data_IF_618204653528
#
_entry.id   IF_618204653528
#
_cell.length_a   1.000
_cell.length_b   1.000
_cell.length_c   1.000
_cell.angle_alpha   90.00
_cell.angle_beta   90.00
_cell.angle_gamma   90.00
#
_symmetry.space_group_name_H-M   'P 1'
#
loop_
_entity.id
_entity.type
_entity.pdbx_description
1 polymer ?
#
# COMPACT_ATOMS: atom_id res chain seq x y z
N UNK A 1 -0.79 -17.49 -34.07
CA UNK A 1 -0.81 -18.30 -32.58
C UNK A 1 -0.92 -16.56 -31.77
N UNK A 2 -2.13 -15.80 -31.17
CA UNK A 2 -2.04 -14.95 -30.40
C UNK A 2 -2.00 -15.35 -28.96
N UNK A 3 -0.92 -14.40 -28.59
CA UNK A 3 -0.04 -14.60 -27.17
C UNK A 3 -1.32 -14.05 -25.99
N UNK A 4 -1.27 -14.58 -25.24
CA UNK A 4 -2.04 -14.56 -24.13
C UNK A 4 -1.75 -13.03 -23.30
N UNK A 5 -2.24 -12.20 -23.54
CA UNK A 5 -1.34 -10.71 -22.97
C UNK A 5 -1.39 -11.54 -21.40
N UNK A 6 -0.39 -11.06 -20.56
CA UNK A 6 -0.28 -11.15 -19.34
C UNK A 6 -1.37 -10.11 -18.65
N UNK A 7 -2.28 -9.97 -17.55
CA UNK A 7 -2.60 -9.04 -17.38
C UNK A 7 -2.03 -7.73 -16.87
N UNK A 8 -2.10 -6.83 -17.44
CA UNK A 8 -1.40 -5.37 -16.67
C UNK A 8 -1.69 -4.97 -15.14
N UNK A 9 -1.12 -6.23 -14.41
CA UNK A 9 -1.60 -5.87 -12.84
C UNK A 9 -1.35 -7.00 -12.14
N UNK A 10 -1.09 -6.90 -10.74
CA UNK A 10 -0.73 -7.74 -9.86
C UNK A 10 -1.32 -9.36 -10.10
N UNK A 11 -0.58 -10.75 -10.73
CA UNK A 11 -1.28 -11.82 -10.26
C UNK A 11 -2.09 -11.93 -9.40
N UNK A 12 -3.06 -12.79 -9.47
CA UNK A 12 -3.83 -13.28 -8.56
C UNK A 12 -3.34 -14.29 -7.06
N UNK A 13 -1.95 -14.54 -7.13
CA UNK A 13 -1.43 -14.98 -6.21
C UNK A 13 -1.00 -13.99 -6.07
N UNK A 14 -0.27 -12.89 -6.46
CA UNK A 14 0.60 -11.87 -5.77
C UNK A 14 -0.54 -11.04 -4.41
N UNK A 15 -1.64 -10.60 -5.32
CA UNK A 15 -3.08 -10.02 -4.40
C UNK A 15 -3.01 -10.79 -3.35
N UNK A 16 -3.40 -11.88 -3.08
CA UNK A 16 -3.78 -13.33 -2.17
C UNK A 16 -2.24 -12.64 -1.31
N UNK A 17 -1.08 -12.77 -1.60
CA UNK A 17 -0.22 -13.05 -0.40
C UNK A 17 0.01 -11.60 0.13
N UNK A 18 -0.36 -10.33 -0.64
CA UNK A 18 -0.45 -8.98 0.22
C UNK A 18 -1.61 -8.71 1.07
N UNK A 19 -2.42 -9.79 0.61
CA UNK A 19 -3.74 -9.66 1.53
C UNK A 19 -3.71 -10.29 2.79
N UNK A 20 -2.97 -11.45 2.72
CA UNK A 20 -2.38 -12.29 3.63
C UNK A 20 -1.56 -11.91 4.60
N UNK A 21 -0.60 -11.19 4.14
CA UNK A 21 0.48 -10.55 4.51
C UNK A 21 -0.20 -9.50 5.48
N UNK A 22 -1.03 -8.68 6.02
CA UNK A 22 -2.20 -7.55 5.92
C UNK A 22 -3.05 -7.84 6.65
N UNK A 23 -3.07 -9.39 6.84
CA UNK A 23 -4.00 -9.91 7.83
C UNK A 23 -5.28 -9.38 7.04
N UNK A 24 -6.20 -9.19 6.16
CA UNK A 24 -7.06 -7.90 5.34
C UNK A 24 -7.84 -7.17 6.05
N UNK A 25 -6.89 -6.42 6.01
CA UNK A 25 -7.06 -5.23 6.54
C UNK A 25 -6.39 -4.09 5.84
N UNK A 26 -6.71 -2.81 5.58
CA UNK A 26 -6.21 -1.74 5.13
C UNK A 26 -4.82 -1.49 5.82
N UNK A 27 -3.82 -1.24 5.01
CA UNK A 27 -2.61 -0.67 5.83
C UNK A 27 -2.73 0.27 6.76
N UNK A 28 -3.40 1.28 5.87
CA UNK A 28 -3.42 2.31 6.70
C UNK A 28 -4.15 2.66 7.91
N UNK A 29 -5.63 2.18 7.75
CA UNK A 29 -6.12 2.47 9.30
C UNK A 29 -6.77 1.34 9.71
N UNK A 30 -6.39 0.24 8.99
CA UNK A 30 -6.57 -1.05 9.82
C UNK A 30 -7.93 -1.82 9.67
N UNK A 31 -9.20 -0.63 8.67
CA UNK A 31 -10.57 -1.81 8.44
C UNK A 31 -10.18 -2.62 7.71
N UNK A 32 -11.26 -4.22 7.92
CA UNK A 32 -10.97 -5.07 7.38
C UNK A 32 -12.14 -4.65 6.04
N UNK A 33 -11.00 -5.49 5.22
CA UNK A 33 -11.41 -5.64 3.91
C UNK A 33 -12.02 -6.86 3.52
N UNK A 34 -12.76 -7.15 3.56
CA UNK A 34 -13.81 -8.04 3.04
C UNK A 34 -14.19 -8.38 1.72
N UNK A 35 -15.00 -9.64 1.19
CA UNK A 35 -15.16 -9.82 -0.22
C UNK A 35 -16.22 -9.73 -0.03
N UNK A 36 -16.90 -8.94 0.50
CA UNK A 36 -18.02 -8.19 0.26
C UNK A 36 -18.29 -6.62 -0.21
N UNK A 37 -18.20 -6.84 -1.56
CA UNK A 37 -18.30 -5.34 -2.12
C UNK A 37 -18.79 -4.47 -1.81
N UNK A 38 -17.84 -3.31 -1.34
CA UNK A 38 -17.59 -2.20 -1.62
C UNK A 38 -16.12 -2.09 -1.35
N UNK A 39 -15.24 -1.61 -2.25
CA UNK A 39 -14.20 -0.59 -1.68
C UNK A 39 -12.54 -0.75 -0.99
N UNK A 40 -11.86 -1.94 -1.90
CA UNK A 40 -10.43 -1.90 -1.49
C UNK A 40 -9.46 -2.05 -2.72
N UNK A 41 -8.30 -1.79 -2.40
CA UNK A 41 -7.76 -1.46 -3.57
C UNK A 41 -6.09 -2.37 -3.67
N UNK A 42 -5.57 -3.30 -4.35
CA UNK A 42 -3.88 -2.94 -4.55
C UNK A 42 -3.58 -1.88 -5.24
N UNK A 43 -2.81 -0.97 -3.82
CA UNK A 43 -2.40 -0.24 -4.39
C UNK A 43 -1.10 0.08 -4.32
N UNK A 44 -0.24 0.43 -5.53
CA UNK A 44 1.04 0.93 -6.15
C UNK A 44 1.87 1.61 -5.32
N UNK A 45 2.83 1.33 -4.55
CA UNK A 45 3.94 2.71 -3.86
C UNK A 45 3.95 3.80 -4.72
N UNK A 46 5.11 2.97 -5.50
CA UNK A 46 5.44 3.58 -6.61
C UNK A 46 4.77 2.90 -7.95
N UNK A 47 3.75 4.26 -8.41
CA UNK A 47 3.15 4.36 -9.06
C UNK A 47 3.34 3.40 -10.38
N UNK A 48 2.04 2.98 -11.00
CA UNK A 48 2.27 2.17 -12.59
C UNK A 48 3.14 2.71 -13.19
N UNK A 49 2.26 3.85 -13.54
CA UNK A 49 2.75 5.21 -14.75
C UNK A 49 4.43 5.97 -14.63
N UNK A 50 4.79 5.36 -13.52
CA UNK A 50 6.38 5.50 -13.32
C UNK A 50 7.26 4.21 -13.41
N UNK A 51 6.70 3.44 -12.67
CA UNK A 51 7.44 2.08 -12.64
C UNK A 51 7.88 1.60 -13.82
N UNK A 52 8.10 2.16 -14.99
CA UNK A 52 8.13 1.28 -16.17
C UNK A 52 9.56 0.24 -16.15
N UNK A 53 9.87 -0.45 -16.80
CA UNK A 53 11.01 -1.29 -16.54
C UNK A 53 10.94 -1.40 -15.79
N UNK A 54 10.55 -1.37 -14.00
CA UNK A 54 10.71 -1.95 -12.93
C UNK A 54 10.26 -3.34 -12.66
N UNK A 55 11.44 -4.12 -12.70
CA UNK A 55 11.06 -5.82 -12.37
C UNK A 55 9.56 -5.98 -11.21
N UNK A 56 9.79 -5.23 -9.92
CA UNK A 56 9.03 -5.42 -8.98
C UNK A 56 7.59 -4.40 -8.99
N UNK A 57 7.60 -4.29 -10.22
CA UNK A 57 6.61 -3.11 -9.87
C UNK A 57 4.93 -3.92 -9.83
N UNK A 58 4.65 -5.05 -10.35
CA UNK A 58 3.34 -5.90 -9.50
C UNK A 58 3.72 -6.73 -8.75
N UNK A 59 5.14 -6.61 -7.94
CA UNK A 59 5.11 -7.61 -6.70
C UNK A 59 4.97 -7.03 -5.11
N UNK A 60 4.67 -8.24 -4.45
CA UNK A 60 3.96 -7.92 -3.16
C UNK A 60 4.79 -6.57 -2.24
N UNK A 61 6.11 -6.16 -2.39
CA UNK A 61 7.41 -5.17 -2.09
C UNK A 61 6.61 -3.53 -2.30
N UNK A 62 6.01 -3.42 -3.43
CA UNK A 62 5.81 -2.82 -3.80
C UNK A 62 4.17 -2.64 -3.84
N UNK A 63 3.45 -3.32 -3.28
CA UNK A 63 2.08 -3.17 -2.83
C UNK A 63 1.38 -3.22 -1.77
N UNK A 64 0.70 -2.37 -1.23
CA UNK A 64 -0.46 -2.09 -0.32
C UNK A 64 -1.63 -2.13 -0.56
N UNK A 65 -2.96 -3.32 0.80
CA UNK A 65 -4.18 -3.24 0.45
C UNK A 65 -4.50 -1.81 1.11
N UNK A 66 -5.90 -1.24 0.67
CA UNK A 66 -6.16 0.19 0.89
C UNK A 66 -7.56 0.03 0.68
N UNK A 67 -8.53 0.60 1.87
CA UNK A 67 -9.23 0.75 1.60
C UNK A 67 -9.98 2.11 0.80
N UNK A 68 -11.10 1.57 -0.17
CA UNK A 68 -11.64 2.62 -1.03
C UNK A 68 -11.14 2.09 -2.57
N UNK A 69 -10.94 3.10 -3.38
CA UNK A 69 -11.05 3.25 -4.47
C UNK A 69 -9.95 4.67 -5.22
N UNK A 70 -9.89 4.87 -6.26
CA UNK A 70 -8.25 6.28 -6.66
C UNK A 70 -9.47 7.47 -5.92
N UNK A 71 -10.33 7.21 -5.59
CA UNK A 71 -11.25 8.70 -5.15
C UNK A 71 -12.20 8.79 -3.90
N UNK A 72 -12.10 7.44 -3.02
CA UNK A 72 -12.35 7.41 -1.57
C UNK A 72 -11.66 6.69 -0.59
N UNK A 73 -12.20 6.64 0.33
CA UNK A 73 -11.19 6.12 1.14
C UNK A 73 -9.90 6.54 1.64
N UNK A 74 -9.04 5.63 2.28
CA UNK A 74 -7.67 5.32 2.23
C UNK A 74 -6.87 5.46 1.33
N UNK A 75 -7.53 4.74 -0.02
CA UNK A 75 -6.68 4.82 -1.58
C UNK A 75 -7.13 6.11 -2.05
N UNK A 76 -7.98 6.56 -1.97
CA UNK A 76 -8.11 8.01 -2.29
C UNK A 76 -7.71 9.82 -1.90
N UNK A 77 -7.50 9.14 -0.26
CA UNK A 77 -6.34 10.07 0.76
C UNK A 77 -5.02 10.15 0.05
N UNK A 78 -4.23 8.85 0.03
CA UNK A 78 -3.02 8.89 -0.47
C UNK A 78 -2.78 9.53 -2.14
N UNK A 79 -3.92 9.38 -3.07
CA UNK A 79 -3.78 10.18 -4.43
C UNK A 79 -4.67 11.31 -4.33
N UNK A 80 -5.22 12.11 -3.74
CA UNK A 80 -5.46 13.59 -3.30
C UNK A 80 -4.74 14.15 -2.26
N UNK A 81 -5.39 14.00 -1.03
CA UNK A 81 -5.36 14.89 -0.21
C UNK A 81 -3.86 14.98 0.61
N UNK A 82 -3.23 13.64 0.45
CA UNK A 82 -2.21 13.16 1.58
C UNK A 82 -0.78 13.88 0.98
N UNK A 83 -0.79 14.53 -0.70
CA UNK A 83 0.28 15.30 -0.85
C UNK A 83 1.76 14.21 -0.18
N UNK A 84 2.47 14.77 0.57
CA UNK A 84 4.12 14.99 0.30
C UNK A 84 4.07 14.17 1.81
N UNK A 85 2.74 14.00 2.52
CA UNK A 85 2.20 13.18 3.73
C UNK A 85 2.38 11.24 3.14
N UNK A 86 1.82 10.97 1.95
CA UNK A 86 2.09 10.17 1.26
C UNK A 86 3.39 9.48 0.80
N UNK A 87 4.61 10.40 1.02
CA UNK A 87 5.61 10.16 0.39
C UNK A 87 6.80 9.74 1.67
N UNK A 88 6.16 10.74 2.83
CA UNK A 88 7.15 10.35 4.10
C UNK A 88 6.55 9.28 4.79
N UNK A 89 5.52 8.70 4.75
CA UNK A 89 4.58 7.70 5.83
C UNK A 89 5.14 6.27 4.36
N UNK A 90 5.68 6.58 3.46
CA UNK A 90 5.96 5.34 2.39
C UNK A 90 4.66 4.99 1.78
N UNK A 91 3.68 5.47 1.68
CA UNK A 91 2.29 5.46 1.07
C UNK A 91 2.39 5.32 -0.90
N UNK A 92 3.59 6.44 -0.81
CA UNK A 92 4.29 6.66 -2.74
C UNK A 92 5.71 6.36 -2.06
N UNK A 93 5.93 5.82 -3.02
CA UNK A 93 7.66 5.60 -3.77
C UNK A 93 8.10 6.75 -4.46
N UNK A 94 8.66 7.74 -4.81
CA UNK A 94 9.13 8.35 -5.68
C UNK A 94 9.98 7.37 -6.95
N UNK A 95 10.05 7.74 -8.31
CA UNK A 95 10.40 7.02 -9.52
C UNK A 95 11.96 6.75 -9.00
N UNK A 96 12.89 6.86 -8.24
CA UNK A 96 14.61 7.13 -8.13
C UNK A 96 14.83 6.62 -7.15
N UNK A 97 13.39 5.82 -6.38
CA UNK A 97 13.88 5.25 -5.13
C UNK A 97 12.99 3.41 -5.30
N UNK A 98 13.90 2.32 -4.72
CA UNK A 98 13.72 0.89 -4.80
C UNK A 98 12.26 0.60 -3.25
N UNK A 99 10.77 0.78 -3.94
CA UNK A 99 9.19 0.28 -2.76
C UNK A 99 10.31 -0.75 -1.76
N UNK A 100 11.22 -1.36 -1.67
CA UNK A 100 12.20 -2.69 -0.91
C UNK A 100 12.75 -1.77 0.41
N UNK A 101 12.60 -1.10 -0.07
CA UNK A 101 13.82 -0.24 0.60
C UNK A 101 13.88 0.92 1.27
N UNK A 102 12.61 1.57 0.70
CA UNK A 102 11.55 2.89 1.86
C UNK A 102 10.40 1.91 2.23
N UNK A 103 11.54 2.48 3.81
CA UNK A 103 10.15 2.30 4.80
C UNK A 103 8.65 2.71 4.80
N UNK A 104 7.68 1.94 5.06
CA UNK A 104 6.12 2.71 5.18
C UNK A 104 5.89 2.01 6.57
N UNK A 105 4.80 3.03 6.96
CA UNK A 105 4.61 3.30 8.56
C UNK A 105 3.13 2.43 8.77
N UNK A 106 3.21 1.68 9.24
CA UNK A 106 1.35 0.66 9.64
C UNK A 106 1.37 1.13 11.30
N UNK A 107 0.25 2.20 11.06
CA UNK A 107 -0.26 2.20 12.27
C UNK A 107 -0.04 1.73 14.12
N UNK A 108 -0.40 0.08 13.33
CA UNK A 108 -0.33 -1.05 14.82
C UNK A 108 1.16 -1.88 14.88
N UNK A 109 1.81 -1.82 13.83
CA UNK A 109 3.17 -1.85 13.53
C UNK A 109 4.51 -0.97 13.46
N UNK A 110 4.41 0.32 13.28
CA UNK A 110 5.35 1.00 13.26
C UNK A 110 6.00 0.94 11.47
N UNK A 111 7.14 1.26 11.84
CA UNK A 111 8.00 1.61 10.93
C UNK A 111 8.35 0.13 9.92
N UNK A 112 7.87 -0.08 8.60
CA UNK A 112 7.80 -2.00 8.24
C UNK A 112 8.45 -1.37 6.81
N UNK A 113 9.82 -2.38 6.30
CA UNK A 113 10.20 -2.81 4.83
C UNK A 113 9.42 -3.78 4.41
N UNK A 114 8.94 -3.96 3.40
CA UNK A 114 7.93 -4.77 2.24
C UNK A 114 8.92 -5.72 1.78
N UNK A 115 9.05 -6.66 1.95
CA UNK A 115 9.81 -8.01 0.60
C UNK A 115 9.22 -8.42 -0.47
N UNK A 116 9.82 -8.59 -2.02
CA UNK A 116 8.81 -9.36 -3.00
C UNK A 116 8.14 -10.48 -2.59
N UNK A 117 9.01 -11.24 -1.51
CA UNK A 117 8.38 -12.83 -1.15
C UNK A 117 6.91 -12.64 -0.19
N UNK A 118 6.67 -11.42 -0.03
CA UNK A 118 5.62 -11.02 0.48
C UNK A 118 5.04 -10.62 2.13
N UNK A 119 6.72 -10.40 2.12
CA UNK A 119 6.92 -10.55 3.87
C UNK A 119 7.17 -9.45 3.97
N UNK A 120 7.18 -8.98 5.77
CA UNK A 120 7.42 -7.34 6.63
C UNK A 120 8.45 -7.40 7.29
N UNK A 121 9.02 -6.58 7.51
CA UNK A 121 10.43 -6.78 8.56
C UNK A 121 10.17 -5.25 9.31
N UNK A 122 10.13 -5.50 10.59
CA UNK A 122 10.47 -3.70 11.47
C UNK A 122 11.61 -3.06 11.01
N UNK A 123 11.15 -1.99 10.56
CA UNK A 123 13.14 -1.24 10.79
C UNK A 123 12.42 -0.05 11.43
N UNK A 124 13.94 1.08 11.69
CA UNK A 124 13.99 2.02 11.92
C UNK A 124 13.05 3.57 11.23
N UNK A 125 12.43 4.19 11.83
CA UNK A 125 12.04 5.45 11.30
C UNK A 125 12.81 6.25 9.99
N UNK A 126 12.73 6.81 8.83
CA UNK A 126 13.07 7.00 8.07
C UNK A 126 13.89 8.33 9.02
N UNK A 127 14.76 9.22 8.53
CA UNK A 127 15.75 10.26 9.23
C UNK A 127 14.54 11.40 9.18
N UNK A 128 14.40 11.98 10.67
CA UNK A 128 12.97 12.80 10.91
C UNK A 128 12.06 12.79 10.97
N UNK A 129 11.36 11.22 10.85
CA UNK A 129 10.32 10.77 11.26
C UNK A 129 10.16 10.20 12.61
N UNK A 130 9.15 10.57 13.47
CA UNK A 130 8.89 9.57 14.79
C UNK A 130 8.73 8.57 14.66
N UNK A 131 8.94 7.54 15.33
CA UNK A 131 9.29 6.31 15.98
C UNK A 131 7.65 5.85 15.55
N UNK A 132 6.20 7.07 16.72
CA UNK A 132 5.41 6.56 16.55
C UNK A 132 4.57 7.63 15.65
N UNK A 133 3.89 7.79 14.71
CA UNK A 133 3.09 8.71 14.28
C UNK A 133 1.64 8.36 14.86
N UNK A 134 0.71 9.44 15.27
CA UNK A 134 -0.50 8.61 16.01
C UNK A 134 -1.62 8.62 14.79
N UNK A 135 -2.60 9.42 14.71
CA UNK A 135 -3.89 9.22 13.83
C UNK A 135 -3.05 9.92 12.79
N UNK A 136 -2.64 8.83 11.58
CA UNK A 136 -2.50 9.02 10.10
C UNK A 136 -3.91 9.54 9.50
N UNK A 137 -5.51 9.25 9.83
CA UNK A 137 -6.47 9.64 9.21
C UNK A 137 -7.62 9.75 9.89
N UNK A 138 -7.49 10.84 10.30
CA UNK A 138 -9.14 11.54 10.66
C UNK A 138 -10.21 11.25 9.82
N UNK A 139 -11.03 10.31 10.38
CA UNK A 139 -12.47 10.60 10.02
C UNK A 139 -12.98 10.35 8.09
N UNK A 140 -13.04 8.71 8.36
CA UNK A 140 -13.77 8.37 7.19
C UNK A 140 -14.57 7.57 8.09
N UNK A 141 -15.99 8.19 8.76
CA UNK A 141 -16.97 7.97 9.39
C UNK A 141 -16.78 6.11 10.17
N UNK A 142 -17.22 6.37 11.38
CA UNK A 142 -17.68 5.54 12.91
C UNK A 142 -18.95 5.54 11.77
N UNK A 143 -19.41 4.70 10.86
CA UNK A 143 -20.94 4.05 11.09
C UNK A 143 -20.43 2.63 11.02
N UNK A 144 -20.55 2.41 12.57
CA UNK A 144 -20.96 1.57 13.41
C UNK A 144 -22.65 1.50 13.62
N UNK A 145 -23.47 0.97 12.74
CA UNK A 145 -24.85 0.15 13.07
C UNK A 145 -25.27 -0.97 12.86
#
# INVERSE_FOLDING_TARGET
MSGRRTPDGPSPDTRRTVLARDGWKCAICGRNIDHRWSGFSIHHRLKRSQGHGYDGLHEPGNLLPLCGSGSDGCHGWVHGKAGDTAYRLGYLVPSWQDPTHTPVYYRRHGWQLLAHDGTRRPTVPPDGMDAWIGDITHDHERKQS
#
